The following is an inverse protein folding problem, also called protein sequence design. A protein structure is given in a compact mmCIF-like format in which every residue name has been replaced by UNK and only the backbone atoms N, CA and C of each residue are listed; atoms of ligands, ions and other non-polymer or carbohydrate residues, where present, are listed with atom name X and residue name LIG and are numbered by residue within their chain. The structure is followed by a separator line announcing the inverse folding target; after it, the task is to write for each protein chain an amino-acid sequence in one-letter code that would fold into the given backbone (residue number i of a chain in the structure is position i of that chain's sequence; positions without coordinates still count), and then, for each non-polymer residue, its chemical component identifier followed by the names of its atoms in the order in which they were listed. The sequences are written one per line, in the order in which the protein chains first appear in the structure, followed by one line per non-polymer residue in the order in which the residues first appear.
data_IF_576274308554
#
_entry.id   IF_576274308554
#
_cell.length_a   1.000
_cell.length_b   1.000
_cell.length_c   1.000
_cell.angle_alpha   90.00
_cell.angle_beta   90.00
_cell.angle_gamma   90.00
#
_symmetry.space_group_name_H-M   'P 1'
#
loop_
_entity.id
_entity.type
_entity.pdbx_description
1 polymer ?
#
# COMPACT_ATOMS: atom_id res chain seq x y z
N UNK A 1 -15.58 -6.18 1.35
CA UNK A 1 -14.58 -5.75 1.87
C UNK A 1 -13.36 -5.84 1.59
N UNK A 2 -12.14 -5.73 0.93
CA UNK A 2 -11.39 -6.22 -0.42
C UNK A 2 -10.86 -7.88 0.02
N UNK A 3 -10.12 -8.09 1.43
CA UNK A 3 -9.42 -9.14 2.05
C UNK A 3 -10.76 -10.22 2.32
N UNK A 4 -12.01 -10.00 2.58
CA UNK A 4 -12.54 -10.44 3.21
C UNK A 4 -13.65 -11.56 1.58
N UNK A 5 -13.06 -11.06 0.57
CA UNK A 5 -13.56 -11.83 -0.96
C UNK A 5 -12.72 -12.95 -0.94
N UNK A 6 -14.01 -13.92 -1.27
CA UNK A 6 -13.51 -15.15 -1.68
C UNK A 6 -12.89 -15.31 -3.31
N UNK A 7 -12.79 -14.26 -3.91
CA UNK A 7 -11.65 -14.63 -5.26
C UNK A 7 -10.57 -13.87 -5.05
N UNK A 8 -10.37 -12.94 -4.18
CA UNK A 8 -9.14 -12.07 -3.21
C UNK A 8 -7.96 -12.81 -2.74
N UNK A 9 -9.09 -13.84 -1.27
CA UNK A 9 -8.65 -14.78 -0.80
C UNK A 9 -8.18 -16.15 -1.95
N UNK A 10 -8.74 -16.53 -2.21
CA UNK A 10 -8.11 -17.45 -3.64
C UNK A 10 -7.11 -17.52 -3.97
N UNK A 11 -6.89 -15.95 -4.63
CA UNK A 11 -5.63 -15.77 -5.73
C UNK A 11 -4.34 -15.64 -4.41
N UNK A 12 -4.50 -15.36 -3.35
CA UNK A 12 -3.48 -15.24 -2.38
C UNK A 12 -3.05 -16.73 -1.86
N UNK A 13 -4.01 -16.84 -1.24
CA UNK A 13 -3.95 -18.43 -0.74
C UNK A 13 -3.38 -19.63 -1.96
N UNK A 14 -3.43 -19.36 -3.12
CA UNK A 14 -2.82 -20.09 -4.10
C UNK A 14 -1.47 -19.74 -4.64
N UNK A 15 -1.16 -18.46 -4.67
CA UNK A 15 -0.03 -18.35 -5.15
C UNK A 15 1.44 -17.01 -4.03
N UNK A 16 0.83 -16.81 -2.79
CA UNK A 16 1.21 -15.88 -1.73
C UNK A 16 1.38 -16.72 -0.25
N UNK A 17 1.85 -16.52 0.28
CA UNK A 17 1.78 -16.67 1.94
C UNK A 17 1.74 -15.74 2.94
N UNK A 18 0.25 -15.08 3.16
CA UNK A 18 -0.24 -14.15 3.73
C UNK A 18 0.32 -13.73 5.16
N UNK A 19 0.97 -12.50 5.25
CA UNK A 19 1.28 -12.33 6.94
C UNK A 19 0.47 -10.36 6.87
N UNK A 20 0.72 -10.46 7.93
CA UNK A 20 -0.16 -9.29 8.51
C UNK A 20 0.69 -8.55 9.99
N UNK A 21 1.09 -7.72 9.59
CA UNK A 21 1.96 -7.01 10.41
C UNK A 21 1.19 -5.86 10.76
N UNK A 22 0.60 -5.40 12.20
CA UNK A 22 0.92 -3.63 12.45
C UNK A 22 2.07 -2.92 12.61
N UNK A 23 2.08 -1.62 11.58
CA UNK A 23 3.15 -0.60 11.82
C UNK A 23 2.93 0.06 12.86
N UNK A 24 1.87 0.03 13.52
CA UNK A 24 1.76 0.73 14.92
C UNK A 24 0.21 0.40 15.45
N UNK A 25 0.01 1.29 16.67
CA UNK A 25 -1.33 1.13 17.24
C UNK A 25 -2.30 2.04 16.32
N UNK A 26 -3.47 1.77 16.93
CA UNK A 26 -4.41 1.88 15.61
C UNK A 26 -4.87 3.46 16.55
N UNK A 27 -4.92 4.59 15.95
CA UNK A 27 -5.51 5.88 16.60
C UNK A 27 -6.47 5.93 17.05
N UNK A 28 -7.27 6.70 17.74
CA UNK A 28 -8.25 6.28 18.46
C UNK A 28 -8.92 7.99 18.76
N UNK A 29 -9.82 8.67 18.25
CA UNK A 29 -10.16 9.88 18.51
C UNK A 29 -10.88 9.78 19.49
N UNK A 30 -11.20 10.55 20.68
CA UNK A 30 -12.44 10.80 21.30
C UNK A 30 -12.95 12.30 21.18
N UNK A 31 -14.25 12.19 20.77
CA UNK A 31 -14.95 13.98 20.74
C UNK A 31 -15.27 13.94 21.64
N UNK A 32 -15.21 15.07 22.85
CA UNK A 32 -16.20 15.35 23.75
C UNK A 32 -16.77 16.16 23.71
N UNK A 33 -18.30 16.27 23.68
CA UNK A 33 -19.40 17.69 23.84
C UNK A 33 -19.32 18.68 24.77
N UNK A 34 -18.51 18.16 26.22
CA UNK A 34 -18.71 18.95 26.75
C UNK A 34 -20.42 19.03 27.88
N UNK A 35 -21.03 18.15 27.38
CA UNK A 35 -22.16 18.18 28.01
C UNK A 35 -22.38 15.87 28.71
N UNK A 36 -21.05 15.80 28.68
CA UNK A 36 -20.81 14.48 29.03
C UNK A 36 -21.16 13.39 28.22
N UNK A 37 -21.22 14.04 27.03
CA UNK A 37 -21.45 13.00 25.63
C UNK A 37 -19.94 13.04 25.20
N UNK A 38 -19.62 11.36 24.87
CA UNK A 38 -18.19 11.22 24.08
C UNK A 38 -18.40 10.38 23.08
N UNK A 39 -18.12 10.92 21.81
CA UNK A 39 -18.02 9.93 20.58
C UNK A 39 -16.71 9.17 20.87
N UNK A 40 -16.14 8.09 20.58
CA UNK A 40 -14.91 7.50 20.53
C UNK A 40 -14.89 6.78 19.34
N UNK A 41 -13.95 6.89 18.17
CA UNK A 41 -13.78 6.22 17.33
C UNK A 41 -12.60 6.17 16.60
N UNK A 42 -11.96 4.61 16.14
CA UNK A 42 -10.29 4.71 15.09
C UNK A 42 -10.84 5.60 13.87
N UNK A 43 -9.56 6.13 13.80
CA UNK A 43 -9.32 6.56 12.41
C UNK A 43 -8.95 5.80 11.43
N UNK A 44 -9.01 6.08 10.31
CA UNK A 44 -8.98 5.14 8.94
C UNK A 44 -7.81 4.44 8.85
N UNK A 45 -7.47 3.52 9.06
CA UNK A 45 -6.31 2.77 8.96
C UNK A 45 -5.54 3.31 7.29
N UNK A 46 -4.39 3.37 7.27
CA UNK A 46 -3.81 3.49 5.61
C UNK A 46 -3.67 1.52 5.70
N UNK A 47 -3.26 1.28 4.53
CA UNK A 47 -2.61 -0.33 4.52
C UNK A 47 -1.61 -0.33 3.26
N UNK A 48 -0.44 -0.99 3.16
CA UNK A 48 0.19 -1.39 2.19
C UNK A 48 0.43 -2.60 2.01
N UNK A 49 -0.01 -3.08 0.82
CA UNK A 49 0.48 -4.84 0.78
C UNK A 49 1.67 -4.72 0.16
N UNK A 50 2.94 -5.60 0.75
CA UNK A 50 4.03 -6.12 0.00
C UNK A 50 3.89 -7.55 -0.29
N UNK A 51 4.85 -7.14 -1.69
CA UNK A 51 5.23 -8.57 -2.23
C UNK A 51 6.39 -8.71 -2.25
N UNK A 52 6.93 -9.47 -1.27
CA UNK A 52 8.47 -9.99 -0.73
C UNK A 52 8.95 -11.49 -1.81
N UNK A 53 10.18 -11.90 -1.90
CA UNK A 53 11.02 -13.04 -2.04
C UNK A 53 10.92 -13.20 -0.58
N UNK A 54 11.54 -14.51 -0.49
CA UNK A 54 11.43 -15.09 0.52
C UNK A 54 13.29 -15.26 1.26
N UNK A 55 13.67 -14.12 0.44
CA UNK A 55 14.77 -13.30 1.75
C UNK A 55 14.25 -12.24 1.90
N UNK A 56 13.38 -11.83 1.85
CA UNK A 56 12.76 -10.61 2.54
C UNK A 56 12.94 -9.31 1.38
N UNK A 57 13.21 -9.91 0.27
CA UNK A 57 13.94 -8.55 -0.88
C UNK A 57 12.40 -8.22 -1.66
N UNK A 58 11.77 -6.68 -1.29
CA UNK A 58 10.56 -6.31 -2.03
C UNK A 58 10.80 -6.68 -3.30
N UNK A 59 9.53 -7.40 -3.86
CA UNK A 59 9.42 -7.07 -5.12
C UNK A 59 8.24 -5.85 -5.79
N UNK A 60 7.64 -5.34 -5.16
CA UNK A 60 7.17 -4.55 -5.18
C UNK A 60 5.66 -4.12 -4.06
N UNK A 61 5.43 -2.85 -4.06
CA UNK A 61 4.19 -2.30 -3.01
C UNK A 61 3.22 -1.90 -3.69
N UNK A 62 1.61 -2.53 -3.53
CA UNK A 62 0.71 -1.89 -3.42
C UNK A 62 -0.12 -0.89 -2.38
N UNK A 63 0.12 0.61 -2.39
CA UNK A 63 -0.36 1.60 -1.33
C UNK A 63 -1.82 1.33 -0.99
N UNK A 64 -2.81 1.64 0.03
CA UNK A 64 -3.75 1.77 -0.10
C UNK A 64 -4.94 0.48 -0.21
N UNK A 65 -5.82 0.61 -0.16
CA UNK A 65 -7.13 -0.20 -0.64
C UNK A 65 -7.43 -0.13 -1.93
N UNK A 66 -7.67 -1.25 -3.08
CA UNK A 66 -7.70 -1.30 -4.25
C UNK A 66 -9.55 -1.94 -4.14
N UNK A 67 -9.95 -1.95 -5.50
CA UNK A 67 -10.92 -2.75 -6.32
C UNK A 67 -10.35 -4.19 -6.12
N UNK A 68 -11.22 -4.78 -5.82
CA UNK A 68 -10.99 -6.77 -6.25
C UNK A 68 -10.06 -6.66 -7.54
N UNK A 69 -10.91 -6.57 -8.15
CA UNK A 69 -10.22 -7.01 -10.08
C UNK A 69 -8.89 -6.23 -10.34
N UNK A 70 -9.05 -4.97 -9.85
CA UNK A 70 -7.47 -4.32 -9.87
C UNK A 70 -6.40 -4.57 -9.20
N UNK A 71 -6.83 -4.99 -7.93
CA UNK A 71 -5.94 -5.83 -6.78
C UNK A 71 -5.55 -7.55 -7.11
N UNK A 72 -6.50 -8.35 -7.65
CA UNK A 72 -6.20 -9.33 -8.59
C UNK A 72 -5.46 -9.03 -9.58
N UNK A 73 -5.60 -8.79 -10.39
CA UNK A 73 -4.79 -8.28 -11.58
C UNK A 73 -2.93 -7.41 -11.01
N UNK A 74 -3.15 -6.49 -10.16
CA UNK A 74 -1.81 -6.38 -9.82
C UNK A 74 -1.19 -7.49 -9.21
N UNK A 75 -1.46 -8.09 -8.23
CA UNK A 75 -1.05 -9.59 -7.56
C UNK A 75 -0.38 -10.77 -9.06
N UNK A 76 -1.65 -10.63 -9.57
CA UNK A 76 -0.90 -11.10 -11.00
C UNK A 76 0.38 -11.17 -11.54
N UNK A 77 0.11 -9.55 -12.02
CA UNK A 77 1.50 -9.26 -12.16
C UNK A 77 2.43 -9.53 -11.21
N UNK A 78 2.83 -9.15 -10.07
CA UNK A 78 3.74 -9.58 -9.34
C UNK A 78 4.28 -10.35 -8.84
N UNK A 79 3.37 -11.73 -9.28
CA UNK A 79 3.80 -12.97 -9.44
C UNK A 79 4.27 -13.40 -10.25
N UNK A 80 4.13 -12.84 -11.46
CA UNK A 80 5.53 -12.68 -12.91
C UNK A 80 6.48 -12.41 -12.65
N UNK A 81 6.50 -11.06 -12.48
CA UNK A 81 7.57 -10.69 -12.02
C UNK A 81 8.56 -11.16 -10.79
N UNK A 82 7.97 -11.68 -9.58
CA UNK A 82 8.88 -13.00 -8.63
C UNK A 82 9.35 -13.75 -10.23
N UNK A 83 8.44 -14.50 -10.16
CA UNK A 83 9.13 -15.42 -11.42
C UNK A 83 10.33 -15.34 -12.46
N UNK A 84 10.06 -14.25 -12.80
CA UNK A 84 11.50 -13.85 -13.30
C UNK A 84 12.81 -12.98 -12.60
N UNK A 85 12.68 -12.98 -11.62
CA UNK A 85 13.40 -12.42 -10.70
C UNK A 85 14.94 -13.46 -10.97
N UNK A 86 14.91 -14.39 -10.57
CA UNK A 86 15.70 -16.14 -10.60
C UNK A 86 16.26 -15.93 -11.70
N UNK A 87 15.43 -15.65 -13.03
CA UNK A 87 16.05 -16.19 -14.34
C UNK A 87 16.56 -14.71 -14.86
N UNK A 88 16.42 -13.56 -14.28
CA UNK A 88 17.66 -12.51 -14.34
C UNK A 88 19.25 -13.17 -13.83
N UNK A 89 20.03 -12.40 -14.79
CA UNK A 89 21.28 -12.29 -14.35
C UNK A 89 21.62 -11.45 -13.25
N UNK A 90 20.90 -10.60 -13.05
CA UNK A 90 21.33 -9.88 -11.69
C UNK A 90 19.39 -9.19 -11.28
N UNK A 91 19.58 -10.11 -9.99
CA UNK A 91 17.79 -9.93 -9.78
C UNK A 91 17.72 -7.99 -9.34
N UNK A 92 18.97 -7.64 -9.05
CA UNK A 92 18.72 -6.36 -8.20
C UNK A 92 18.55 -5.35 -9.52
N UNK A 93 19.23 -5.60 -10.46
CA UNK A 93 19.62 -4.83 -12.14
C UNK A 93 18.26 -5.12 -12.45
N UNK A 94 17.47 -6.01 -12.74
CA UNK A 94 16.08 -6.68 -12.84
C UNK A 94 15.03 -5.51 -12.43
N UNK A 95 14.95 -5.51 -10.92
CA UNK A 95 14.01 -4.97 -10.03
C UNK A 95 14.26 -3.21 -10.69
N UNK A 96 15.46 -2.99 -10.30
CA UNK A 96 15.54 -1.12 -10.59
C UNK A 96 15.25 -1.13 -12.10
N UNK A 97 15.56 -1.38 -13.33
CA UNK A 97 14.60 -1.83 -14.61
C UNK A 97 13.28 -1.88 -14.49
N UNK A 98 12.86 -2.52 -13.91
CA UNK A 98 11.09 -2.77 -13.72
C UNK A 98 10.79 -1.44 -12.76
N UNK A 99 11.08 -1.36 -12.14
CA UNK A 99 10.56 0.26 -11.37
C UNK A 99 10.90 1.76 -11.96
N UNK A 100 12.39 1.40 -12.74
CA UNK A 100 12.46 2.63 -13.97
C UNK A 100 11.40 2.80 -14.81
N UNK A 101 11.21 1.36 -15.75
CA UNK A 101 10.41 1.75 -16.70
C UNK A 101 8.72 1.72 -15.98
N UNK A 102 7.87 1.50 -14.80
CA UNK A 102 7.09 1.37 -14.16
C UNK A 102 6.98 2.92 -14.16
N UNK A 103 7.49 3.33 -13.46
CA UNK A 103 7.64 5.14 -12.69
C UNK A 103 7.57 5.99 -14.37
N UNK A 104 8.22 5.50 -15.18
CA UNK A 104 8.39 6.32 -16.36
C UNK A 104 6.89 6.03 -17.10
N UNK A 105 6.10 5.04 -17.21
CA UNK A 105 5.16 4.93 -17.97
C UNK A 105 3.78 4.94 -17.02
N UNK A 106 3.89 5.33 -15.95
CA UNK A 106 2.95 6.15 -14.73
C UNK A 106 3.05 7.80 -14.99
N UNK A 107 4.19 8.24 -15.06
CA UNK A 107 4.57 9.57 -15.56
C UNK A 107 4.55 10.14 -17.03
N UNK A 108 4.45 9.27 -17.67
CA UNK A 108 3.61 9.58 -19.28
C UNK A 108 2.08 9.21 -19.42
N UNK A 109 1.89 8.08 -19.10
CA UNK A 109 0.51 7.30 -19.50
C UNK A 109 -0.53 7.57 -18.36
N UNK A 110 -0.60 7.55 -17.01
CA UNK A 110 -0.78 7.65 -16.27
C UNK A 110 -1.19 6.25 -15.57
N UNK A 111 -0.30 5.21 -16.40
CA UNK A 111 -0.34 3.88 -15.68
C UNK A 111 0.66 3.12 -16.12
N UNK A 112 0.49 2.01 -14.74
CA UNK A 112 1.28 1.01 -14.68
C UNK A 112 1.93 0.05 -16.40
N UNK A 113 2.71 -0.58 -16.40
CA UNK A 113 2.97 -1.64 -17.26
C UNK A 113 2.33 -3.16 -17.02
N UNK A 114 1.87 -3.58 -18.15
CA UNK A 114 1.42 -5.11 -17.62
C UNK A 114 2.51 -5.96 -18.17
N UNK A 115 2.43 -7.15 -17.42
CA UNK A 115 3.35 -8.28 -17.04
C UNK A 115 2.98 -9.25 -17.89
N UNK A 116 4.24 -9.70 -18.95
CA UNK A 116 3.58 -10.74 -19.75
C UNK A 116 3.58 -12.00 -19.31
N UNK A 117 2.54 -13.33 -19.04
CA UNK A 117 3.42 -14.30 -18.76
C UNK A 117 3.88 -15.18 -20.18
N UNK A 118 4.81 -15.79 -19.89
CA UNK A 118 5.31 -16.44 -20.85
C UNK A 118 5.18 -18.39 -20.12
N UNK A 119 4.46 -18.87 -21.53
CA UNK A 119 4.03 -20.23 -20.80
C UNK A 119 4.64 -21.39 -21.13
N UNK A 120 5.71 -21.32 -21.95
CA UNK A 120 6.86 -21.87 -22.51
C UNK A 120 7.87 -21.22 -22.50
N UNK A 121 8.85 -21.41 -21.61
CA UNK A 121 10.12 -20.52 -20.97
C UNK A 121 11.43 -21.87 -21.31
N UNK A 122 10.89 -23.22 -21.64
CA UNK A 122 12.37 -24.45 -21.62
C UNK A 122 13.02 -23.97 -23.35
N UNK A 123 12.40 -23.03 -24.05
CA UNK A 123 13.66 -22.52 -24.90
C UNK A 123 14.00 -21.25 -25.66
N UNK A 124 13.75 -20.64 -24.64
CA UNK A 124 14.51 -19.46 -24.40
C UNK A 124 15.22 -19.52 -23.08
N UNK A 125 16.63 -19.61 -23.83
CA UNK A 125 17.39 -20.03 -23.27
C UNK A 125 18.59 -18.74 -23.42
N UNK A 126 17.83 -17.45 -23.80
CA UNK A 126 18.27 -16.24 -22.95
C UNK A 126 17.47 -15.23 -22.30
N UNK A 127 18.44 -14.56 -21.57
CA UNK A 127 18.36 -13.59 -20.44
C UNK A 127 16.89 -12.83 -20.44
N UNK A 128 16.09 -13.26 -19.71
CA UNK A 128 15.15 -12.47 -19.76
C UNK A 128 15.15 -10.40 -19.44
N UNK A 129 15.06 -10.09 -19.95
CA UNK A 129 15.34 -8.53 -19.57
C UNK A 129 13.92 -8.04 -19.28
N UNK A 130 13.78 -6.77 -18.74
CA UNK A 130 12.41 -6.23 -18.02
C UNK A 130 11.66 -6.10 -19.37
N UNK A 131 12.29 -5.57 -20.62
CA UNK A 131 11.92 -4.97 -21.32
C UNK A 131 11.16 -6.16 -22.57
N UNK A 132 11.51 -7.38 -22.00
CA UNK A 132 10.72 -8.65 -22.65
C UNK A 132 9.74 -8.64 -22.11
N UNK A 133 9.17 -8.68 -21.17
CA UNK A 133 7.60 -8.76 -19.88
C UNK A 133 7.08 -7.80 -19.72
N UNK A 134 7.76 -6.64 -19.90
CA UNK A 134 6.83 -5.28 -19.64
C UNK A 134 6.15 -4.94 -21.14
N UNK A 135 4.79 -4.37 -20.91
CA UNK A 135 4.00 -4.16 -22.29
C UNK A 135 3.30 -2.76 -21.96
N UNK A 136 2.73 -1.98 -22.85
CA UNK A 136 1.75 -0.98 -22.69
C UNK A 136 0.51 -1.10 -22.10
N UNK A 137 -0.40 -0.59 -21.05
CA UNK A 137 -1.77 -1.21 -21.04
C UNK A 137 -2.54 -1.54 -21.61
N UNK A 138 -3.45 -2.19 -21.74
CA UNK A 138 -4.87 -2.55 -22.89
C UNK A 138 -3.84 -3.34 -23.84
N UNK A 139 -2.92 -3.96 -24.04
CA UNK A 139 -2.23 -4.56 -25.42
C UNK A 139 -3.02 -6.05 -25.38
N UNK A 140 -4.00 -6.10 -25.94
CA UNK A 140 -4.98 -7.56 -25.68
C UNK A 140 -3.80 -8.26 -26.83
N UNK A 141 -2.98 -9.31 -27.00
CA UNK A 141 -2.16 -10.19 -27.42
C UNK A 141 -1.67 -11.22 -26.34
N UNK A 142 -2.59 -11.91 -25.72
CA UNK A 142 -2.46 -13.11 -25.05
C UNK A 142 -3.45 -14.33 -25.74
N UNK A 143 -3.59 -15.44 -25.20
CA UNK A 143 -4.63 -16.36 -25.77
C UNK A 143 -5.67 -16.27 -25.06
N UNK A 144 -6.98 -16.38 -25.72
CA UNK A 144 -8.04 -16.32 -25.75
C UNK A 144 -8.65 -17.78 -24.36
N UNK A 145 -7.75 -17.34 -23.19
CA UNK A 145 -8.19 -18.04 -21.95
C UNK A 145 -9.65 -18.43 -21.98
N UNK A 146 -9.77 -19.81 -22.12
CA UNK A 146 -11.29 -20.54 -22.49
C UNK A 146 -11.67 -20.53 -21.06
N UNK A 147 -11.55 -19.72 -20.10
CA UNK A 147 -12.17 -19.21 -18.78
C UNK A 147 -13.78 -18.48 -19.28
N UNK A 148 -14.60 -19.28 -19.72
CA UNK A 148 -16.14 -18.90 -19.66
C UNK A 148 -16.07 -17.88 -18.77
N UNK A 149 -16.90 -17.05 -18.81
CA UNK A 149 -17.12 -16.10 -17.83
C UNK A 149 -17.86 -16.72 -16.16
N UNK A 150 -17.11 -16.89 -15.79
CA UNK A 150 -17.28 -17.99 -14.24
C UNK A 150 -18.48 -16.98 -13.65
N UNK A 151 -19.43 -17.54 -13.34
CA UNK A 151 -20.96 -16.94 -12.43
C UNK A 151 -21.04 -15.13 -12.82
N UNK A 152 -22.36 -14.97 -13.10
CA UNK A 152 -22.77 -13.82 -12.85
C UNK A 152 -22.13 -12.66 -11.88
N UNK A 153 -21.35 -12.27 -11.52
CA UNK A 153 -21.11 -10.80 -10.78
C UNK A 153 -22.22 -10.74 -10.39
N UNK A 154 -22.50 -10.98 -9.08
CA UNK A 154 -23.11 -10.36 -7.76
C UNK A 154 -22.59 -8.57 -7.72
N UNK A 155 -23.08 -7.82 -8.83
CA UNK A 155 -23.08 -6.47 -8.77
C UNK A 155 -23.83 -5.88 -7.87
N UNK A 156 -23.03 -5.52 -7.05
CA UNK A 156 -23.95 -5.18 -5.86
C UNK A 156 -25.12 -4.06 -5.70
N UNK A 157 -26.22 -4.73 -5.35
CA UNK A 157 -27.11 -4.27 -5.34
C UNK A 157 -27.43 -2.41 -5.40
N UNK A 158 -27.52 -1.78 -6.65
CA UNK A 158 -27.35 -0.32 -6.56
C UNK A 158 -28.62 0.55 -6.28
N UNK A 159 -29.70 -0.54 -5.91
CA UNK A 159 -31.14 -0.03 -5.26
C UNK A 159 -31.10 0.47 -3.74
N UNK A 160 -29.35 0.27 -3.29
CA UNK A 160 -29.22 0.77 -1.86
C UNK A 160 -28.34 1.76 -1.25
N UNK A 161 -29.20 2.84 -1.19
CA UNK A 161 -28.06 4.01 -1.12
C UNK A 161 -26.80 4.00 -0.47
N UNK A 162 -26.68 3.56 0.41
CA UNK A 162 -25.89 3.27 1.74
C UNK A 162 -24.37 2.99 0.83
N UNK A 163 -24.59 2.07 0.18
CA UNK A 163 -23.35 0.49 -0.47
C UNK A 163 -22.86 1.63 -1.54
N UNK A 164 -23.83 1.97 -2.73
CA UNK A 164 -23.55 3.00 -3.46
C UNK A 164 -22.46 3.56 -2.92
N UNK A 165 -22.16 4.51 -2.30
CA UNK A 165 -21.12 5.86 -1.62
C UNK A 165 -19.86 5.44 -1.34
N UNK A 166 -19.99 4.15 -0.70
CA UNK A 166 -18.76 2.95 -0.36
C UNK A 166 -17.75 2.57 -1.60
N UNK A 167 -18.62 2.33 -2.58
CA UNK A 167 -18.22 1.64 -3.73
C UNK A 167 -17.73 2.63 -4.81
N UNK A 168 -17.87 3.79 -5.02
CA UNK A 168 -17.67 4.87 -5.82
C UNK A 168 -16.66 5.33 -5.29
N UNK A 169 -16.53 5.23 -3.44
CA UNK A 169 -14.64 6.05 -2.83
C UNK A 169 -14.16 4.55 -3.17
N UNK A 170 -14.18 3.52 -3.06
CA UNK A 170 -12.87 2.45 -3.50
C UNK A 170 -12.37 2.70 -4.62
N UNK A 171 -13.35 3.03 -5.94
CA UNK A 171 -12.76 3.25 -7.48
C UNK A 171 -11.81 4.67 -7.67
N UNK A 172 -12.49 5.56 -6.88
CA UNK A 172 -12.10 6.78 -6.28
C UNK A 172 -10.48 6.49 -5.51
N UNK A 173 -10.09 6.08 -4.40
CA UNK A 173 -9.37 5.30 -4.10
C UNK A 173 -8.35 4.43 -4.65
N UNK A 174 -8.50 3.57 -5.74
CA UNK A 174 -8.31 2.55 -6.65
C UNK A 174 -7.11 3.28 -7.68
N UNK A 175 -8.09 4.40 -8.15
CA UNK A 175 -7.50 5.47 -9.55
C UNK A 175 -6.40 6.66 -8.66
N UNK A 176 -6.57 7.09 -7.21
CA UNK A 176 -5.22 7.77 -6.97
C UNK A 176 -4.12 6.72 -6.41
N UNK A 177 -4.42 5.86 -6.46
CA UNK A 177 -3.56 4.46 -5.75
C UNK A 177 -2.94 4.49 -7.15
N UNK A 178 -3.27 4.09 -7.91
CA UNK A 178 -2.45 3.54 -9.47
C UNK A 178 -2.16 5.08 -10.27
N UNK A 179 -2.68 6.02 -10.32
CA UNK A 179 -2.34 7.29 -10.73
C UNK A 179 -1.41 8.42 -10.18
N UNK A 180 -1.22 8.59 -8.56
CA UNK A 180 -0.76 9.32 -7.83
C UNK A 180 0.42 9.08 -7.09
N UNK A 181 0.07 7.26 -6.42
CA UNK A 181 0.57 6.82 -5.20
C UNK A 181 1.93 5.74 -5.66
N UNK A 182 1.35 4.67 -6.69
CA UNK A 182 2.41 3.78 -7.61
C UNK A 182 3.39 4.56 -8.46
N UNK A 183 3.60 5.55 -8.60
CA UNK A 183 4.54 6.32 -9.06
C UNK A 183 6.00 6.75 -8.35
N UNK A 184 5.36 7.68 -7.05
CA UNK A 184 6.33 7.29 -6.00
C UNK A 184 6.62 6.27 -5.27
N UNK A 185 6.15 5.16 -5.38
CA UNK A 185 6.58 3.97 -4.85
C UNK A 185 7.44 3.48 -5.72
N UNK A 186 7.22 3.42 -6.93
CA UNK A 186 7.97 3.15 -7.81
C UNK A 186 9.41 3.51 -8.08
N UNK A 187 9.54 5.15 -7.96
CA UNK A 187 10.91 6.20 -7.45
C UNK A 187 11.53 5.83 -6.20
N UNK A 188 10.59 4.99 -5.15
CA UNK A 188 11.25 4.93 -3.76
C UNK A 188 11.99 3.74 -4.09
N UNK A 189 11.68 2.11 -4.65
CA UNK A 189 12.27 1.38 -4.86
C UNK A 189 13.24 1.53 -5.44
N UNK A 190 13.15 2.28 -6.63
CA UNK A 190 14.23 2.51 -8.05
C UNK A 190 15.49 3.05 -6.82
N UNK A 191 15.45 3.95 -5.84
CA UNK A 191 16.07 4.46 -5.30
C UNK A 191 17.20 3.47 -4.02
N UNK A 192 16.23 2.68 -3.45
CA UNK A 192 17.07 1.52 -2.80
C UNK A 192 16.59 -0.10 -3.56
N UNK A 193 16.97 0.13 -4.70
CA UNK A 193 17.11 -1.89 -5.29
C UNK A 193 17.84 -2.79 -4.34
N UNK A 194 16.91 -3.45 -3.84
CA UNK A 194 17.17 -4.99 -2.83
C UNK A 194 16.23 -4.69 -1.65
N UNK A 195 15.84 -3.08 -1.44
CA UNK A 195 15.15 -2.93 0.00
C UNK A 195 14.18 -4.02 0.74
N UNK A 196 14.35 -3.99 2.17
CA UNK A 196 13.53 -4.41 3.19
C UNK A 196 12.74 -3.88 3.22
N UNK A 197 11.52 -4.66 3.79
CA UNK A 197 10.41 -3.86 4.86
C UNK A 197 10.93 -2.58 6.06
N UNK A 198 11.83 -2.94 6.55
CA UNK A 198 12.59 -1.99 7.91
C UNK A 198 13.01 -1.03 6.79
N UNK A 199 13.55 -0.73 5.74
CA UNK A 199 13.90 -0.11 4.97
C UNK A 199 13.27 1.25 4.72
N UNK A 200 12.18 1.01 3.83
CA UNK A 200 11.04 1.79 3.39
C UNK A 200 10.20 2.54 3.85
N UNK A 201 9.31 1.37 4.89
CA UNK A 201 7.65 1.33 5.92
C UNK A 201 7.68 2.95 5.98
N UNK A 202 9.29 3.43 6.83
CA UNK A 202 8.53 4.78 7.35
C UNK A 202 8.44 5.82 6.53
N UNK A 203 9.59 5.77 5.26
CA UNK A 203 8.98 6.85 4.11
C UNK A 203 7.71 6.95 3.12
N UNK A 204 7.46 5.17 2.77
CA UNK A 204 6.37 5.01 2.30
C UNK A 204 4.91 5.54 3.27
N UNK A 205 4.89 5.73 4.65
CA UNK A 205 3.96 6.00 5.01
C UNK A 205 3.61 7.25 4.99
N UNK A 206 4.47 8.15 5.36
CA UNK A 206 4.89 9.55 5.51
C UNK A 206 4.92 10.25 4.27
N UNK A 207 5.70 9.62 2.93
CA UNK A 207 5.77 9.97 1.66
C UNK A 207 4.64 10.08 0.54
N UNK A 208 4.44 8.70 0.86
CA UNK A 208 3.20 8.56 -0.25
C UNK A 208 1.21 7.96 0.67
N UNK A 209 1.36 7.96 1.60
CA UNK A 209 0.09 7.41 2.30
C UNK A 209 0.08 8.45 3.33
N UNK A 210 0.63 9.72 3.34
CA UNK A 210 0.42 10.98 3.98
C UNK A 210 0.22 10.42 5.41
N UNK A 211 0.60 9.59 5.98
CA UNK A 211 0.26 9.04 7.38
C UNK A 211 1.41 9.17 8.07
N UNK A 212 2.50 9.64 8.44
CA UNK A 212 3.81 9.09 8.99
C UNK A 212 3.62 8.84 10.32
N UNK A 213 4.10 7.51 10.72
CA UNK A 213 4.06 6.70 11.54
C UNK A 213 4.44 6.91 12.50
N UNK A 214 5.76 8.58 13.09
CA UNK A 214 6.27 9.38 14.14
C UNK A 214 5.25 10.09 14.34
N UNK A 215 4.43 10.58 13.34
CA UNK A 215 3.70 12.03 13.90
C UNK A 215 2.69 11.56 14.99
N UNK A 216 2.80 12.12 16.33
CA UNK A 216 1.89 11.80 17.35
C UNK A 216 0.65 12.55 16.84
N UNK A 217 0.41 13.58 15.91
CA UNK A 217 -0.78 14.09 15.63
C UNK A 217 -1.46 13.76 14.30
N UNK A 218 -1.11 12.85 13.44
CA UNK A 218 -1.70 12.27 12.60
C UNK A 218 -1.25 12.74 11.17
N UNK A 219 -0.99 13.38 10.95
CA UNK A 219 -1.12 14.73 9.91
C UNK A 219 -1.68 15.68 10.34
N UNK A 220 -2.65 15.72 11.65
CA UNK A 220 -3.57 16.69 12.26
C UNK A 220 -2.85 18.37 13.08
N UNK A 221 -2.01 17.97 13.06
CA UNK A 221 -1.31 18.61 13.90
C UNK A 221 -1.15 20.33 12.65
N UNK A 222 -0.80 20.41 11.90
CA UNK A 222 -1.20 22.04 11.27
C UNK A 222 -2.75 21.80 11.56
N UNK A 223 -3.41 21.21 11.53
CA UNK A 223 -5.28 21.78 11.26
C UNK A 223 -5.41 22.10 13.02
N UNK A 224 -5.10 21.33 13.98
CA UNK A 224 -5.35 21.43 15.39
C UNK A 224 -4.41 22.62 15.60
N UNK A 225 -3.01 23.15 15.38
CA UNK A 225 -2.67 24.40 16.27
C UNK A 225 -2.56 25.41 15.37
N UNK A 226 -2.87 25.65 13.52
CA UNK A 226 -2.92 26.83 13.26
C UNK A 226 -3.58 28.17 14.23
N UNK A 227 -4.08 27.86 14.23
CA UNK A 227 -5.40 28.76 14.96
C UNK A 227 -5.48 28.77 16.68
N UNK A 228 -4.67 28.11 17.02
CA UNK A 228 -4.75 27.67 18.50
C UNK A 228 -4.41 29.08 19.07
N UNK A 229 -5.05 30.13 20.01
CA UNK A 229 -4.80 31.14 20.24
C UNK A 229 -3.98 31.43 21.39
N UNK A 230 -2.77 29.88 21.97
CA UNK A 230 -2.05 30.03 23.52
C UNK A 230 -0.73 29.84 22.32
N UNK A 231 0.01 29.69 21.15
CA UNK A 231 0.56 29.54 20.41
C UNK A 231 1.97 30.19 21.14
N UNK A 232 1.19 31.70 21.46
CA UNK A 232 2.38 32.75 21.30
C UNK A 232 2.89 32.64 22.75
N UNK A 233 2.52 32.20 24.13
CA UNK A 233 2.44 32.34 25.43
C UNK A 233 3.82 31.44 26.00
N UNK A 234 4.25 30.43 24.83
CA UNK A 234 4.91 29.44 25.60
C UNK A 234 5.99 28.79 24.28
N UNK A 235 6.56 29.83 23.60
CA UNK A 235 7.79 28.99 22.54
C UNK A 235 8.54 27.66 22.95
N UNK A 236 8.77 27.44 24.14
CA UNK A 236 9.57 26.08 24.65
C UNK A 236 8.15 25.00 25.00
N UNK A 237 6.68 25.04 24.97
CA UNK A 237 6.33 24.13 25.78
C UNK A 237 5.53 22.97 24.14
N UNK A 238 5.51 24.22 22.55
CA UNK A 238 5.32 23.81 21.48
C UNK A 238 6.33 22.47 21.03
N UNK A 239 7.94 22.96 21.46
CA UNK A 239 8.49 22.05 21.54
C UNK A 239 9.36 20.92 22.31
N UNK A 240 8.76 21.34 23.60
CA UNK A 240 8.96 20.02 24.71
C UNK A 240 7.06 19.52 24.57
N UNK A 241 6.11 19.24 23.97
CA UNK A 241 5.38 18.52 23.20
C UNK A 241 6.05 17.36 22.41
N UNK A 242 6.85 17.18 21.70
CA UNK A 242 7.60 16.44 20.89
C UNK A 242 8.49 15.76 21.68
N UNK A 243 9.05 15.81 23.14
CA UNK A 243 9.55 15.15 24.10
C UNK A 243 9.82 14.67 25.45
N UNK A 244 8.77 13.90 25.24
CA UNK A 244 8.94 13.38 26.82
C UNK A 244 7.72 12.72 27.40
N UNK A 245 6.87 11.94 27.41
CA UNK A 245 6.06 11.23 28.56
C UNK A 245 7.09 10.54 29.21
N UNK A 246 8.17 10.47 29.90
CA UNK A 246 8.58 9.86 30.83
C UNK A 246 8.03 9.29 32.30
N UNK A 247 6.59 8.02 31.69
CA UNK A 247 6.10 7.84 33.01
C UNK A 247 6.59 8.04 33.85
N UNK A 248 7.24 8.84 35.19
CA UNK A 248 7.57 8.54 36.40
C UNK A 248 6.45 7.51 37.57
N UNK A 249 7.02 6.48 37.60
CA UNK A 249 6.16 5.38 38.74
C UNK A 249 6.19 5.90 39.67
N UNK A 250 5.84 6.29 40.61
CA UNK A 250 5.00 6.55 41.95
C UNK A 250 6.22 5.55 42.71
N UNK A 251 7.11 6.16 43.44
CA UNK A 251 7.64 4.83 44.63
C UNK A 251 6.41 4.67 45.60
N UNK A 252 5.84 3.58 46.08
CA UNK A 252 5.58 3.58 47.53
C UNK A 252 6.80 2.56 48.01
N UNK A 253 7.27 3.27 49.19
CA UNK A 253 7.76 2.15 50.11
C UNK A 253 7.37 2.21 51.43
N UNK A 254 7.26 1.01 51.68
CA UNK A 254 7.01 0.34 52.62
C UNK A 254 5.32 0.95 53.76
N UNK A 255 5.18 0.00 54.40
CA UNK A 255 5.25 -0.71 55.51
C UNK A 255 4.03 -2.54 55.70
N UNK A 256 4.97 -3.28 56.79
CA UNK A 256 4.17 -4.34 56.86
C UNK A 256 4.46 -5.22 56.01
#
# INVERSE_FOLDING_TARGET
MLFSDENVAKEINDKFEPVWVSVREVPTVTIDFGNGHKIKRTLHGNVASYVLTADGTIVDILPGLYERDEYVKQLNNLFWVHHYIPLSRNAQVFLADYHREQAQSIKTSGKALEVRPFADMSKMAIEISTKTILRPPGWSAGPKSGVKPTATVEHPDFSKPGELAHWRKLFEDTAVNERERRGPVHAMLLAHPGAKPADVTKQLYREVLHADIDDPYLGLGETLFKDYPFTEDNPEGASKASLGAKHSAPKHSQAI
#
